data_IF_686114327729
#
_entry.id   IF_686114327729
#
_cell.length_a   1.000
_cell.length_b   1.000
_cell.length_c   1.000
_cell.angle_alpha   90.00
_cell.angle_beta   90.00
_cell.angle_gamma   90.00
#
_symmetry.space_group_name_H-M   'P 1'
#
loop_
_entity.id
_entity.type
_entity.pdbx_description
1 polymer ?
#
# COMPACT_ATOMS: atom_id res chain seq x y z
N UNK A 1 -9.78 17.12 1.68
CA UNK A 1 -9.67 15.33 2.03
C UNK A 1 -11.20 15.19 3.04
N UNK A 2 -11.77 16.48 3.00
CA UNK A 2 -13.10 16.06 3.11
C UNK A 2 -14.30 14.90 2.65
N UNK A 3 -13.78 14.83 1.28
CA UNK A 3 -14.69 13.84 0.67
C UNK A 3 -14.43 12.30 1.30
N UNK A 4 -12.63 11.75 1.24
CA UNK A 4 -12.54 10.40 1.55
C UNK A 4 -12.60 10.16 3.37
N UNK A 5 -12.48 11.35 3.86
CA UNK A 5 -12.97 11.51 5.38
C UNK A 5 -15.24 10.84 5.09
N UNK A 6 -15.63 11.87 4.86
CA UNK A 6 -17.28 11.14 4.98
C UNK A 6 -17.18 10.03 4.11
N UNK A 7 -16.54 9.80 3.05
CA UNK A 7 -16.69 8.46 2.42
C UNK A 7 -15.92 7.45 3.49
N UNK A 8 -15.35 7.40 4.03
CA UNK A 8 -14.69 6.36 4.81
C UNK A 8 -16.09 6.36 6.42
N UNK A 9 -16.19 7.41 6.93
CA UNK A 9 -17.23 7.54 8.01
C UNK A 9 -18.85 6.64 7.69
N UNK A 10 -19.05 6.87 6.17
CA UNK A 10 -20.42 6.47 5.73
C UNK A 10 -20.23 5.06 5.16
N UNK A 11 -19.05 4.05 5.65
CA UNK A 11 -18.56 3.43 5.09
C UNK A 11 -18.72 2.00 6.54
N UNK A 12 -18.52 3.09 7.72
CA UNK A 12 -18.08 2.60 9.32
C UNK A 12 -16.56 2.33 9.48
N UNK A 13 -15.86 2.37 8.56
CA UNK A 13 -14.63 2.81 8.75
C UNK A 13 -13.93 4.06 9.40
N UNK A 14 -12.72 4.27 9.95
CA UNK A 14 -11.90 4.78 10.91
C UNK A 14 -10.53 5.16 9.43
N UNK A 15 -10.48 5.94 9.54
CA UNK A 15 -9.44 6.83 8.56
C UNK A 15 -7.85 6.46 8.99
N UNK A 16 -7.05 6.20 8.29
CA UNK A 16 -5.69 6.47 8.84
C UNK A 16 -4.61 6.79 7.63
N UNK A 17 -3.94 7.87 7.57
CA UNK A 17 -3.63 8.26 6.41
C UNK A 17 -2.03 9.37 6.71
N UNK A 18 -1.31 9.92 5.82
CA UNK A 18 -0.35 10.81 5.70
C UNK A 18 -1.28 12.17 5.12
N UNK A 19 -0.78 12.66 5.72
CA UNK A 19 -1.08 14.58 5.86
C UNK A 19 -0.06 15.29 5.11
N UNK A 20 -0.68 16.16 4.48
CA UNK A 20 0.57 17.53 3.99
C UNK A 20 1.10 18.07 4.92
N UNK A 21 2.15 18.57 5.21
CA UNK A 21 2.82 19.33 6.53
C UNK A 21 2.06 20.81 6.25
N UNK A 22 1.60 20.89 5.24
CA UNK A 22 1.48 22.97 5.12
C UNK A 22 -0.23 22.96 5.07
N UNK A 23 -1.20 21.86 5.39
CA UNK A 23 -2.61 21.88 6.18
C UNK A 23 -2.59 22.40 7.69
N UNK A 24 -3.35 23.47 7.37
CA UNK A 24 -3.75 24.73 8.60
C UNK A 24 -4.41 23.51 9.74
N UNK A 25 -4.21 23.73 11.05
CA UNK A 25 -4.74 23.33 12.13
C UNK A 25 -4.97 24.96 13.22
N UNK A 26 -5.50 24.86 13.55
CA UNK A 26 -5.95 25.53 14.94
C UNK A 26 -5.80 25.11 16.58
N UNK A 27 -4.56 24.81 16.62
CA UNK A 27 -4.02 24.95 18.42
C UNK A 27 -4.57 26.16 18.90
N UNK A 28 -4.21 25.99 20.23
CA UNK A 28 -4.34 27.15 21.63
C UNK A 28 -3.22 28.59 21.00
N UNK A 29 -4.08 29.75 20.87
CA UNK A 29 -3.10 30.90 20.69
C UNK A 29 -3.22 30.71 18.87
N UNK A 30 -4.02 30.05 18.33
CA UNK A 30 -4.24 30.23 17.03
C UNK A 30 -5.51 29.54 16.66
N UNK A 31 -6.55 29.92 17.19
CA UNK A 31 -7.73 29.39 16.96
C UNK A 31 -8.56 30.40 16.04
N UNK A 32 -8.49 31.84 15.84
CA UNK A 32 -8.83 32.14 14.49
C UNK A 32 -8.53 31.84 13.49
N UNK A 33 -6.95 32.24 13.30
CA UNK A 33 -6.18 32.64 12.00
C UNK A 33 -5.42 30.94 11.40
N UNK A 34 -5.46 30.06 12.64
CA UNK A 34 -5.23 28.96 12.44
C UNK A 34 -3.20 29.12 11.81
N UNK A 35 -2.90 27.70 12.25
CA UNK A 35 -0.98 27.96 11.58
C UNK A 35 -1.28 26.77 10.97
N UNK A 36 -0.03 26.82 9.96
CA UNK A 36 0.03 25.33 9.04
C UNK A 36 1.16 24.44 9.83
N UNK A 37 0.67 23.30 9.83
CA UNK A 37 1.45 22.12 11.07
C UNK A 37 2.86 22.24 10.80
N UNK A 38 3.49 23.07 9.71
CA UNK A 38 5.01 22.84 9.51
C UNK A 38 5.39 23.94 10.46
N UNK A 39 4.90 25.31 10.37
CA UNK A 39 5.33 26.13 11.58
C UNK A 39 4.71 25.97 12.75
N UNK A 40 3.62 25.08 12.85
CA UNK A 40 3.55 24.64 14.41
C UNK A 40 5.02 23.59 14.95
N UNK A 41 5.09 22.88 14.34
CA UNK A 41 6.00 21.96 14.68
C UNK A 41 7.47 22.54 14.95
N UNK A 42 7.56 23.49 14.34
CA UNK A 42 9.05 24.57 14.62
C UNK A 42 8.68 25.50 16.12
N UNK A 43 7.70 25.43 16.17
CA UNK A 43 6.99 26.13 17.84
C UNK A 43 6.91 25.29 18.53
N UNK A 44 7.03 23.90 18.39
CA UNK A 44 7.68 22.79 19.81
C UNK A 44 8.34 22.75 20.28
N UNK A 45 9.02 22.41 21.36
CA UNK A 45 10.25 22.07 21.64
C UNK A 45 10.10 20.44 21.83
N UNK A 46 11.33 20.24 21.87
CA UNK A 46 11.72 18.74 21.51
C UNK A 46 11.14 17.93 22.68
N UNK A 47 11.09 18.50 23.88
CA UNK A 47 10.43 17.66 25.04
C UNK A 47 9.32 17.81 25.04
N UNK A 48 8.42 18.43 24.18
CA UNK A 48 7.13 18.06 24.18
C UNK A 48 6.63 16.45 22.81
N UNK A 49 8.14 15.88 22.81
CA UNK A 49 7.62 14.44 21.67
C UNK A 49 8.28 13.55 22.43
N UNK A 50 7.17 12.67 22.35
CA UNK A 50 8.00 11.01 22.86
C UNK A 50 8.64 10.63 21.52
N UNK A 51 9.75 9.78 22.25
CA UNK A 51 10.96 9.20 21.81
C UNK A 51 10.11 7.99 21.23
N UNK A 52 9.84 7.43 20.33
CA UNK A 52 9.43 6.12 20.10
C UNK A 52 10.24 5.32 18.76
N UNK A 53 10.20 3.74 18.80
CA UNK A 53 10.67 2.87 18.26
C UNK A 53 9.90 2.13 17.24
N UNK A 54 10.03 2.52 15.88
CA UNK A 54 8.86 1.96 14.81
C UNK A 54 9.79 1.36 13.32
N UNK A 55 9.41 -0.30 13.18
CA UNK A 55 10.57 -1.01 12.66
C UNK A 55 11.97 -0.52 12.75
N UNK A 56 12.28 -0.63 13.69
CA UNK A 56 13.58 -0.63 14.39
C UNK A 56 14.16 0.78 14.03
N UNK A 57 13.88 1.93 13.92
CA UNK A 57 14.65 3.29 13.39
C UNK A 57 13.88 4.10 14.94
N UNK A 58 13.69 4.88 15.54
CA UNK A 58 13.47 5.80 16.41
C UNK A 58 12.98 6.90 16.12
N UNK A 59 12.10 7.73 16.32
CA UNK A 59 10.92 8.95 15.89
C UNK A 59 10.95 9.66 17.21
N UNK A 60 10.72 10.94 16.76
CA UNK A 60 10.21 11.86 18.04
C UNK A 60 8.93 11.67 16.98
N UNK A 61 7.55 11.91 18.22
CA UNK A 61 6.18 12.31 17.68
C UNK A 61 6.02 12.87 18.91
N UNK A 62 5.15 13.93 18.25
CA UNK A 62 4.06 14.88 19.08
C UNK A 62 2.93 14.19 18.14
N UNK A 63 1.45 14.43 19.01
CA UNK A 63 -0.07 14.01 18.94
C UNK A 63 -0.61 15.01 18.99
N UNK A 64 -1.24 16.17 17.78
CA UNK A 64 -2.24 16.81 17.85
C UNK A 64 -3.43 16.73 18.07
N UNK A 65 -4.26 16.57 18.69
CA UNK A 65 -5.85 16.62 18.62
C UNK A 65 -6.61 17.50 19.08
N UNK A 66 -7.26 17.80 17.28
CA UNK A 66 -7.48 18.68 17.40
C UNK A 66 -8.79 18.87 15.98
N UNK A 67 -9.14 20.61 15.59
CA UNK A 67 -9.47 20.65 14.36
C UNK A 67 -8.37 20.83 12.86
N UNK A 68 -8.73 20.21 11.96
CA UNK A 68 -8.40 21.54 10.81
C UNK A 68 -9.73 21.68 9.92
N UNK A 69 -9.03 22.09 8.33
CA UNK A 69 -10.56 23.14 7.97
C UNK A 69 -11.27 22.19 7.81
N UNK A 70 -10.50 20.76 7.27
CA UNK A 70 -11.78 19.88 6.56
C UNK A 70 -12.50 18.85 7.75
N UNK A 71 -12.19 18.87 9.23
CA UNK A 71 -12.71 17.98 10.01
C UNK A 71 -12.01 18.41 11.15
N UNK A 72 -13.38 18.32 12.21
CA UNK A 72 -13.23 18.33 13.71
C UNK A 72 -12.66 17.11 14.21
N UNK A 73 -11.94 16.92 15.41
CA UNK A 73 -11.78 16.26 16.18
C UNK A 73 -11.15 15.10 15.49
N UNK A 74 -9.82 15.39 15.17
CA UNK A 74 -8.39 14.41 14.34
C UNK A 74 -7.31 14.21 15.40
N UNK A 75 -6.94 13.35 15.16
CA UNK A 75 -5.85 12.86 15.81
C UNK A 75 -4.32 13.39 14.71
N UNK A 76 -3.46 14.07 14.81
CA UNK A 76 -2.38 14.29 13.64
C UNK A 76 -0.92 14.13 14.79
N UNK A 77 0.03 13.20 13.86
CA UNK A 77 1.29 12.71 14.54
C UNK A 77 1.87 13.21 13.72
N UNK A 78 2.36 14.48 14.23
CA UNK A 78 4.26 14.98 13.88
C UNK A 78 5.01 13.90 13.61
N UNK A 79 6.09 13.69 12.93
CA UNK A 79 6.80 12.79 13.07
C UNK A 79 8.28 13.17 12.49
N UNK A 80 9.23 13.02 13.47
CA UNK A 80 10.89 13.33 13.03
C UNK A 80 11.46 12.25 13.07
N UNK A 81 12.58 11.66 11.91
CA UNK A 81 13.61 11.06 12.77
C UNK A 81 14.41 11.74 13.65
N UNK A 82 15.06 10.38 14.42
CA UNK A 82 15.66 10.62 15.81
C UNK A 82 16.97 11.44 15.14
N UNK A 83 17.85 11.62 14.17
CA UNK A 83 19.19 12.44 13.61
C UNK A 83 19.02 13.31 12.83
N UNK A 84 17.26 13.78 12.62
CA UNK A 84 16.80 14.39 11.71
C UNK A 84 15.68 15.55 12.49
N UNK A 85 15.83 15.76 13.67
CA UNK A 85 14.70 16.91 14.20
C UNK A 85 14.77 17.80 14.11
N UNK A 86 13.67 18.25 13.79
CA UNK A 86 13.48 19.85 13.06
C UNK A 86 14.34 20.59 12.41
N UNK A 87 14.95 19.58 11.11
CA UNK A 87 15.57 19.58 9.38
C UNK A 87 14.44 19.90 8.82
N UNK A 88 15.13 20.94 7.86
CA UNK A 88 13.58 21.16 6.90
C UNK A 88 13.54 19.82 5.42
N UNK A 89 12.25 19.61 5.71
CA UNK A 89 12.15 18.28 4.88
C UNK A 89 12.11 16.88 5.33
N UNK A 90 12.37 17.33 6.51
CA UNK A 90 12.35 15.68 7.72
C UNK A 90 11.09 15.36 8.45
N UNK A 91 10.48 16.55 8.68
CA UNK A 91 8.59 16.15 9.16
C UNK A 91 7.92 15.61 8.44
N UNK A 92 7.25 14.86 9.10
CA UNK A 92 6.01 13.77 8.28
C UNK A 92 5.09 14.31 9.19
N UNK A 93 3.85 13.93 8.26
CA UNK A 93 2.41 13.93 9.46
C UNK A 93 1.72 12.63 8.83
N UNK A 94 0.95 12.49 9.81
CA UNK A 94 0.19 11.25 9.92
C UNK A 94 -1.19 11.47 10.79
N UNK A 95 -2.36 11.48 9.89
CA UNK A 95 -4.00 11.74 10.76
C UNK A 95 -4.64 10.10 10.53
N UNK A 96 -5.14 10.22 12.01
CA UNK A 96 -6.32 9.67 12.06
C UNK A 96 -7.64 9.73 12.82
N UNK A 97 -8.69 9.44 12.34
CA UNK A 97 -10.00 9.04 12.46
C UNK A 97 -10.75 9.42 13.48
N UNK A 98 -9.65 7.91 13.88
CA UNK A 98 -10.05 7.25 15.44
C UNK A 98 -9.23 7.55 16.48
N UNK A 99 -9.58 8.24 17.49
CA UNK A 99 -9.01 9.02 18.96
C UNK A 99 -8.75 7.99 19.76
N UNK A 100 -9.45 6.54 19.66
CA UNK A 100 -9.18 5.77 20.39
C UNK A 100 -7.80 4.94 20.73
N UNK A 101 -7.14 5.21 19.47
CA UNK A 101 -5.59 4.58 18.81
C UNK A 101 -4.86 5.52 19.55
N UNK A 102 -3.75 4.74 20.22
CA UNK A 102 -2.88 5.70 20.21
C UNK A 102 -1.94 6.03 19.28
N UNK A 103 -1.21 7.11 19.52
CA UNK A 103 0.14 7.23 18.35
C UNK A 103 1.00 6.85 17.55
N UNK A 104 1.43 5.74 18.39
CA UNK A 104 2.28 4.87 17.95
C UNK A 104 1.33 3.56 17.11
N UNK A 105 0.78 3.22 17.88
CA UNK A 105 -0.43 2.29 16.63
C UNK A 105 -0.59 2.77 15.34
N UNK A 106 -0.95 4.31 15.39
CA UNK A 106 -1.27 5.14 14.20
C UNK A 106 -0.28 5.08 13.16
N UNK A 107 0.93 4.64 13.63
CA UNK A 107 2.46 4.61 12.85
C UNK A 107 2.57 3.51 12.38
N UNK A 108 2.22 2.18 13.28
CA UNK A 108 2.07 1.14 13.18
C UNK A 108 1.21 0.12 11.57
N UNK A 109 0.21 0.91 12.03
CA UNK A 109 -1.28 0.39 10.71
C UNK A 109 -0.54 1.18 10.02
N UNK A 110 -0.37 2.55 9.53
CA UNK A 110 0.56 3.27 8.65
C UNK A 110 1.18 2.73 7.98
N UNK A 111 2.53 1.85 8.48
CA UNK A 111 3.28 0.96 8.05
C UNK A 111 3.06 -0.02 7.10
N UNK A 112 1.61 -0.75 7.42
CA UNK A 112 1.50 -1.50 6.19
C UNK A 112 0.73 -0.93 5.26
N UNK A 113 0.62 0.18 5.14
CA UNK A 113 0.00 0.38 3.26
C UNK A 113 1.51 0.18 2.67
N UNK A 114 2.84 0.18 3.07
CA UNK A 114 3.69 -0.12 2.05
C UNK A 114 3.70 -1.41 1.37
N UNK A 115 2.76 -2.36 1.63
CA UNK A 115 2.61 -3.42 1.16
C UNK A 115 1.96 -3.29 -0.28
N UNK A 116 0.93 -2.57 -0.90
CA UNK A 116 0.99 -1.60 -1.36
C UNK A 116 1.78 -1.24 -3.27
N UNK A 117 2.74 -0.87 -2.37
CA UNK A 117 4.25 -0.53 -3.60
C UNK A 117 4.46 -1.68 -4.16
N UNK A 118 5.00 -3.09 -3.86
CA UNK A 118 5.32 -4.16 -4.21
C UNK A 118 4.40 -4.64 -5.12
N UNK A 119 3.02 -4.57 -5.23
CA UNK A 119 1.81 -5.16 -5.50
C UNK A 119 2.04 -4.71 -7.11
N UNK A 120 1.90 -2.89 -6.76
CA UNK A 120 1.76 -2.38 -8.24
C UNK A 120 3.29 -2.52 -9.04
N UNK A 121 4.36 -2.62 -8.42
CA UNK A 121 5.54 -2.96 -9.06
C UNK A 121 5.63 -4.54 -9.69
N UNK A 122 5.32 -5.06 -8.98
CA UNK A 122 4.86 -6.18 -9.31
C UNK A 122 3.81 -6.73 -10.75
N UNK A 123 2.74 -5.81 -10.38
CA UNK A 123 1.81 -6.46 -11.46
C UNK A 123 2.64 -4.94 -13.09
N UNK A 124 3.07 -4.43 -13.12
CA UNK A 124 3.45 -3.56 -13.73
C UNK A 124 4.79 -4.25 -14.75
N UNK A 125 5.92 -4.78 -14.03
CA UNK A 125 6.46 -5.79 -14.02
C UNK A 125 6.35 -6.95 -14.99
N UNK A 126 5.80 -7.73 -14.30
CA UNK A 126 5.12 -8.96 -14.61
C UNK A 126 4.19 -9.02 -15.38
N UNK A 127 2.81 -8.12 -15.07
CA UNK A 127 1.77 -8.80 -15.26
C UNK A 127 0.90 -7.56 -16.44
N UNK A 128 1.97 -6.87 -16.98
CA UNK A 128 1.83 -5.77 -18.01
C UNK A 128 1.02 -4.55 -17.69
N UNK A 129 0.59 -4.03 -16.12
CA UNK A 129 -0.26 -2.87 -15.81
C UNK A 129 -0.02 -1.91 -16.31
N UNK A 130 1.50 -1.98 -17.02
CA UNK A 130 1.61 0.14 -17.40
C UNK A 130 1.88 -0.45 -18.99
N UNK A 131 1.84 -1.66 -19.45
CA UNK A 131 2.00 -1.49 -21.29
C UNK A 131 0.59 -2.72 -21.65
N UNK A 132 -0.58 -2.44 -21.09
CA UNK A 132 -1.91 -3.10 -21.65
C UNK A 132 -2.26 -1.62 -22.69
N UNK A 133 -3.27 -2.33 -23.82
CA UNK A 133 -3.34 -1.48 -24.37
C UNK A 133 -4.95 -1.38 -25.07
N UNK A 134 -5.64 -2.32 -24.37
CA UNK A 134 -7.18 -2.42 -24.02
C UNK A 134 -7.60 -1.58 -23.76
N UNK A 135 -8.70 -1.03 -24.24
CA UNK A 135 -9.31 1.01 -24.31
C UNK A 135 -10.75 0.87 -24.15
N UNK A 136 -11.36 -0.57 -24.18
CA UNK A 136 -12.94 -0.61 -23.78
C UNK A 136 -13.19 -1.09 -22.78
N UNK A 137 -14.26 -0.48 -21.80
CA UNK A 137 -14.38 -0.60 -20.24
C UNK A 137 -14.32 -2.12 -20.19
N UNK A 138 -15.06 -2.42 -20.82
CA UNK A 138 -15.13 -3.80 -20.67
C UNK A 138 -13.93 -4.53 -20.54
N UNK A 139 -12.98 -5.02 -21.17
CA UNK A 139 -11.52 -5.26 -21.77
C UNK A 139 -10.76 -5.15 -20.71
N UNK A 140 -10.88 -3.23 -20.27
CA UNK A 140 -9.67 -2.79 -19.07
C UNK A 140 -10.59 -3.66 -17.86
N UNK A 141 -11.92 -3.60 -17.53
CA UNK A 141 -12.01 -4.37 -16.22
C UNK A 141 -11.79 -6.01 -16.52
N UNK A 142 -11.91 -6.93 -17.56
CA UNK A 142 -11.53 -7.88 -17.77
C UNK A 142 -9.79 -7.99 -17.48
N UNK A 143 -9.30 -7.58 -18.19
CA UNK A 143 -7.98 -7.43 -17.98
C UNK A 143 -7.18 -7.41 -16.95
N UNK A 144 -7.98 -6.28 -16.07
CA UNK A 144 -7.39 -6.02 -14.35
C UNK A 144 -8.11 -6.92 -13.78
N UNK A 145 -9.10 -7.88 -13.42
CA UNK A 145 -9.67 -8.78 -13.07
C UNK A 145 -8.89 -9.85 -13.02
N UNK A 146 -8.23 -10.15 -14.57
CA UNK A 146 -7.40 -11.71 -13.91
C UNK A 146 -6.16 -11.35 -14.28
N UNK A 147 -5.48 -10.20 -14.09
CA UNK A 147 -4.44 -9.54 -13.30
C UNK A 147 -4.34 -9.95 -11.70
N UNK A 148 -5.26 -9.17 -11.54
CA UNK A 148 -5.39 -9.08 -9.77
C UNK A 148 -5.91 -10.81 -9.77
N UNK A 149 -6.33 -12.31 -10.22
CA UNK A 149 -6.42 -12.78 -9.90
C UNK A 149 -5.41 -13.82 -9.70
N UNK A 150 -4.74 -13.64 -10.80
CA UNK A 150 -3.21 -14.06 -11.35
C UNK A 150 -2.05 -13.76 -9.95
N UNK A 151 -1.87 -12.50 -9.59
CA UNK A 151 -1.19 -11.46 -8.61
C UNK A 151 -1.63 -12.49 -7.49
N UNK A 152 -2.70 -12.76 -6.71
CA UNK A 152 -3.32 -13.58 -5.85
C UNK A 152 -2.79 -14.51 -5.78
N UNK A 153 -3.91 -15.64 -6.91
CA UNK A 153 -2.57 -17.10 -7.22
C UNK A 153 -1.50 -16.90 -7.07
N UNK A 154 -0.39 -16.52 -7.48
CA UNK A 154 0.87 -16.47 -7.84
C UNK A 154 1.45 -16.47 -6.10
N UNK A 155 0.77 -15.40 -5.33
CA UNK A 155 1.35 -15.17 -3.72
C UNK A 155 0.93 -16.22 -3.04
N UNK A 156 0.06 -16.99 -3.25
CA UNK A 156 -0.58 -18.12 -2.42
C UNK A 156 0.37 -19.27 -3.05
N UNK A 157 0.38 -19.52 -4.29
CA UNK A 157 1.34 -20.64 -4.54
C UNK A 157 2.69 -20.55 -3.89
N UNK A 158 3.20 -19.68 -3.34
CA UNK A 158 4.37 -19.65 -2.86
C UNK A 158 4.24 -19.83 -1.60
N UNK A 159 3.33 -20.31 -0.71
CA UNK A 159 2.66 -20.77 0.00
C UNK A 159 3.11 -19.49 1.47
N UNK A 160 4.36 -20.18 2.49
CA UNK A 160 4.78 -19.56 3.72
C UNK A 160 4.87 -18.20 3.13
N UNK A 161 5.81 -17.97 1.90
CA UNK A 161 6.38 -16.78 2.19
C UNK A 161 6.04 -15.62 1.39
N UNK A 162 4.27 -16.37 0.89
CA UNK A 162 3.61 -14.97 0.27
C UNK A 162 4.39 -13.63 -0.76
N UNK A 163 5.11 -14.16 -1.21
CA UNK A 163 5.82 -13.50 -2.28
C UNK A 163 5.98 -14.28 -3.63
N UNK A 164 5.47 -12.85 -4.47
CA UNK A 164 4.69 -13.12 -5.63
C UNK A 164 5.79 -13.67 -6.66
N UNK A 165 7.18 -12.97 -6.72
CA UNK A 165 8.11 -14.01 -7.60
C UNK A 165 8.32 -15.32 -7.51
N UNK A 166 8.49 -15.62 -6.44
CA UNK A 166 8.99 -16.20 -6.29
C UNK A 166 7.50 -17.95 -6.55
N UNK A 167 6.53 -17.51 -6.24
CA UNK A 167 5.13 -18.07 -6.63
C UNK A 167 4.91 -18.69 -8.38
N UNK A 168 4.70 -16.95 -8.84
CA UNK A 168 5.16 -17.06 -10.14
C UNK A 168 6.20 -18.01 -11.02
N UNK A 169 7.48 -17.59 -10.62
CA UNK A 169 8.40 -18.74 -10.73
C UNK A 169 8.14 -19.76 -10.30
N UNK A 170 7.56 -20.36 -9.70
CA UNK A 170 6.93 -21.78 -9.50
C UNK A 170 5.88 -22.00 -10.12
N UNK A 171 4.97 -21.49 -10.19
CA UNK A 171 3.68 -21.60 -10.91
C UNK A 171 3.73 -21.47 -12.41
N UNK A 172 5.58 -20.85 -13.19
CA UNK A 172 5.57 -21.24 -14.46
C UNK A 172 6.57 -22.54 -14.39
N UNK A 173 6.93 -22.87 -13.84
CA UNK A 173 7.83 -24.52 -13.78
C UNK A 173 6.88 -25.47 -13.69
N UNK A 174 6.10 -25.55 -12.90
CA UNK A 174 5.28 -26.68 -12.87
C UNK A 174 4.15 -26.74 -14.03
N UNK A 175 4.13 -25.29 -14.07
CA UNK A 175 3.15 -25.32 -15.61
C UNK A 175 4.05 -26.24 -16.93
N UNK A 176 5.35 -26.07 -17.47
CA UNK A 176 6.13 -26.72 -17.81
C UNK A 176 6.48 -27.68 -17.67
N UNK A 177 6.88 -28.46 -16.71
CA UNK A 177 6.62 -29.72 -15.76
C UNK A 177 5.55 -30.50 -16.07
N UNK A 178 3.86 -30.42 -16.64
CA UNK A 178 2.87 -30.32 -16.70
C UNK A 178 2.47 -30.54 -18.38
N UNK A 179 3.23 -29.75 -18.95
CA UNK A 179 3.38 -29.97 -20.44
C UNK A 179 4.42 -30.90 -20.69
N UNK A 180 5.67 -30.73 -20.34
CA UNK A 180 6.54 -32.24 -20.74
C UNK A 180 5.87 -33.52 -20.32
N UNK A 181 5.69 -33.63 -19.14
CA UNK A 181 4.45 -34.61 -18.84
C UNK A 181 3.39 -35.45 -19.87
N UNK A 182 2.70 -34.06 -20.00
CA UNK A 182 1.69 -34.67 -21.40
C UNK A 182 1.99 -35.12 -22.43
N UNK A 183 2.96 -34.23 -23.04
CA UNK A 183 3.67 -34.95 -23.90
C UNK A 183 4.76 -35.99 -24.55
N UNK A 184 4.94 -36.16 -22.83
CA UNK A 184 5.72 -37.41 -23.37
C UNK A 184 4.62 -39.03 -22.77
N UNK A 185 3.83 -38.67 -21.88
CA UNK A 185 2.54 -39.41 -21.66
C UNK A 185 1.73 -39.63 -23.40
N UNK A 186 1.51 -38.92 -23.99
CA UNK A 186 1.12 -38.49 -25.16
C UNK A 186 2.19 -39.67 -26.56
N UNK A 187 3.30 -39.23 -26.26
CA UNK A 187 4.56 -40.47 -26.85
C UNK A 187 4.14 -41.56 -26.94
N UNK A 188 4.23 -41.49 -25.35
CA UNK A 188 4.20 -43.01 -25.13
C UNK A 188 2.93 -43.86 -25.11
N UNK A 189 1.82 -43.22 -25.55
CA UNK A 189 0.09 -43.91 -26.17
C UNK A 189 0.25 -44.11 -27.74
N UNK A 190 1.44 -43.63 -28.70
CA UNK A 190 1.17 -43.23 -30.01
C UNK A 190 0.67 -42.63 -30.33
N UNK A 191 0.15 -41.35 -29.93
CA UNK A 191 -0.38 -40.45 -30.41
C UNK A 191 0.79 -39.30 -31.25
N UNK A 192 0.00 -39.61 -32.61
CA UNK A 192 0.23 -38.54 -33.75
C UNK A 192 0.85 -36.83 -33.33
N UNK A 193 2.36 -36.43 -33.54
CA UNK A 193 2.43 -35.34 -33.24
C UNK A 193 1.79 -34.14 -33.50
N UNK A 194 1.09 -34.37 -34.81
CA UNK A 194 0.05 -33.56 -34.84
C UNK A 194 -1.01 -33.29 -34.28
N UNK A 195 -1.24 -34.16 -33.78
CA UNK A 195 -2.46 -34.14 -32.25
C UNK A 195 -2.01 -33.34 -31.27
N UNK A 196 -0.75 -33.75 -30.93
CA UNK A 196 -0.18 -32.98 -29.79
C UNK A 196 -0.15 -31.61 -29.97
N UNK A 197 0.23 -31.20 -31.32
CA UNK A 197 0.14 -29.89 -31.37
C UNK A 197 -1.09 -29.21 -31.53
N UNK A 198 -2.07 -29.47 -32.21
CA UNK A 198 -3.77 -29.39 -31.98
C UNK A 198 -3.69 -28.71 -30.74
N UNK A 199 -3.62 -29.81 -29.65
CA UNK A 199 -3.98 -30.14 -28.22
C UNK A 199 -3.27 -28.69 -27.73
N UNK A 200 -1.79 -28.17 -27.54
CA UNK A 200 -1.28 -27.50 -27.03
C UNK A 200 -1.62 -26.16 -27.88
N UNK A 201 -2.15 -26.27 -28.95
CA UNK A 201 -2.51 -24.80 -29.70
C UNK A 201 -1.35 -24.20 -30.16
N UNK A 202 -0.46 -24.69 -30.92
CA UNK A 202 1.18 -24.26 -31.61
C UNK A 202 0.56 -25.20 -33.56
N UNK A 203 -0.05 -25.75 -33.33
CA UNK A 203 -0.38 -26.05 -34.95
C UNK A 203 -0.32 -24.71 -35.73
#
# INVERSE_FOLDING_TARGET
CKAIFKASALAGYAYIGALKTNRVIYPKGHERLGIKLHKFATSLNKDSFDLVKVKGKHYYIYNYIGHLNDMKNVSIILSYPKESFQKEGSLKAFISTDLVLKPLDILFKYTDRWVIEPFFRDCKNYLGLDSYQVRSERSILRYLTIMFITYTYCKLYSSKTLQFNTGLKLAKNNFKKAQIIFIYSAALNGQPIEKIFENLKIA
#
